data_IF_952791836850
#
_entry.id   IF_952791836850
#
_cell.length_a   1.000
_cell.length_b   1.000
_cell.length_c   1.000
_cell.angle_alpha   90.00
_cell.angle_beta   90.00
_cell.angle_gamma   90.00
#
_symmetry.space_group_name_H-M   'P 1'
#
loop_
_entity.id
_entity.type
_entity.pdbx_description
1 polymer ?
#
# COMPACT_ATOMS: atom_id res chain seq x y z
N UNK A 1 47.42 2.21 -3.75
CA UNK A 1 45.96 2.75 -3.80
C UNK A 1 44.62 3.10 -5.01
N UNK A 2 45.45 2.29 -6.05
CA UNK A 2 44.70 2.78 -7.77
C UNK A 2 43.79 1.67 -7.64
N UNK A 3 44.16 0.34 -7.10
CA UNK A 3 43.58 -1.10 -6.91
C UNK A 3 42.67 -1.12 -6.39
N UNK A 4 42.59 -0.54 -4.74
CA UNK A 4 42.20 -0.74 -3.68
C UNK A 4 40.93 -0.14 -3.98
N UNK A 5 40.79 1.28 -4.60
CA UNK A 5 39.69 2.02 -4.76
C UNK A 5 38.96 1.77 -5.77
N UNK A 6 38.94 0.51 -7.08
CA UNK A 6 38.54 -0.13 -7.82
C UNK A 6 37.86 -1.28 -7.35
N UNK A 7 38.46 -2.15 -5.71
CA UNK A 7 37.97 -3.00 -5.52
C UNK A 7 36.53 -2.13 -4.62
N UNK A 8 36.90 -1.54 -4.31
CA UNK A 8 35.95 -0.45 -3.22
C UNK A 8 34.79 -0.22 -3.98
N UNK A 9 34.62 0.36 -5.11
CA UNK A 9 33.76 0.86 -5.56
C UNK A 9 32.81 -0.51 -6.31
N UNK A 10 33.33 -1.30 -6.31
CA UNK A 10 32.91 -2.86 -7.25
C UNK A 10 31.88 -3.08 -5.92
N UNK A 11 32.17 -3.36 -4.95
CA UNK A 11 31.86 -3.91 -3.84
C UNK A 11 30.52 -2.57 -3.25
N UNK A 12 30.43 -1.54 -3.22
CA UNK A 12 29.62 -0.35 -3.03
C UNK A 12 28.83 -0.79 -4.17
N UNK A 13 28.61 -1.06 -5.43
CA UNK A 13 28.04 -0.85 -6.54
C UNK A 13 27.20 -2.66 -6.10
N UNK A 14 27.90 -3.34 -5.67
CA UNK A 14 27.17 -4.48 -5.44
C UNK A 14 25.97 -4.91 -4.36
N UNK A 15 26.73 -3.77 -3.38
CA UNK A 15 25.84 -3.58 -2.37
C UNK A 15 24.51 -2.59 -2.43
N UNK A 16 24.58 -1.73 -3.41
CA UNK A 16 23.52 -0.97 -3.99
C UNK A 16 22.38 -1.78 -4.42
N UNK A 17 23.11 -2.52 -5.53
CA UNK A 17 22.20 -3.91 -6.73
C UNK A 17 21.25 -4.78 -5.64
N UNK A 18 21.80 -4.98 -3.78
CA UNK A 18 21.27 -5.83 -3.15
C UNK A 18 20.70 -5.21 -2.47
N UNK A 19 20.50 -3.78 -2.07
CA UNK A 19 19.21 -3.39 -1.50
C UNK A 19 17.60 -3.09 -2.12
N UNK A 20 17.93 -2.44 -3.53
CA UNK A 20 16.41 -2.60 -4.34
C UNK A 20 16.40 -3.62 -4.32
N UNK A 21 17.37 -4.99 -4.53
CA UNK A 21 16.46 -6.33 -4.35
C UNK A 21 15.68 -6.83 -2.82
N UNK A 22 16.13 -6.54 -1.98
CA UNK A 22 16.03 -7.09 -0.63
C UNK A 22 15.01 -5.27 0.23
N UNK A 23 14.84 -4.47 -0.65
CA UNK A 23 14.20 -3.15 0.21
C UNK A 23 12.94 -3.21 -0.91
N UNK A 24 12.14 -4.21 -1.81
CA UNK A 24 10.34 -3.96 -2.22
C UNK A 24 10.03 -4.51 -0.54
N UNK A 25 9.52 -3.28 -0.04
CA UNK A 25 8.29 -3.77 1.03
C UNK A 25 7.29 -4.71 0.63
N UNK A 26 7.14 -5.51 1.09
CA UNK A 26 6.10 -6.55 0.77
C UNK A 26 4.54 -6.22 1.12
N UNK A 27 4.18 -4.92 1.13
CA UNK A 27 3.43 -4.02 1.54
C UNK A 27 2.16 -3.51 0.56
N UNK A 28 1.19 -3.79 1.50
CA UNK A 28 -0.22 -3.12 0.45
C UNK A 28 0.44 -1.18 0.12
N UNK A 29 0.33 -1.12 -0.52
CA UNK A 29 0.67 0.20 -1.69
C UNK A 29 -0.46 0.65 -1.09
N UNK A 30 -0.29 2.10 -1.09
CA UNK A 30 -1.98 2.87 -0.24
C UNK A 30 -1.72 4.19 -1.26
N UNK A 31 -2.18 4.66 -2.28
CA UNK A 31 -2.09 5.57 -3.25
C UNK A 31 -3.48 6.25 -2.91
N UNK A 32 -3.60 7.78 -3.30
CA UNK A 32 -4.78 8.11 -3.33
C UNK A 32 -4.46 9.67 -4.28
N UNK A 33 -5.39 10.09 -5.27
CA UNK A 33 -5.68 10.89 -6.28
C UNK A 33 -6.82 11.52 -5.73
N UNK A 34 -6.58 13.41 -5.86
CA UNK A 34 -8.04 13.99 -6.19
C UNK A 34 -8.26 13.31 -7.46
N UNK A 35 -9.81 13.55 -7.43
CA UNK A 35 -11.02 13.27 -8.03
C UNK A 35 -11.36 14.21 -8.85
N UNK A 36 -10.92 14.49 -10.15
CA UNK A 36 -11.13 15.58 -11.29
C UNK A 36 -10.76 17.11 -10.50
N UNK A 37 -11.64 18.05 -10.90
CA UNK A 37 -11.45 19.94 -10.24
C UNK A 37 -12.07 19.75 -9.36
N UNK A 38 -13.65 18.89 -9.05
CA UNK A 38 -14.13 19.28 -7.74
C UNK A 38 -13.24 18.70 -6.18
N UNK A 39 -13.35 19.57 -5.66
CA UNK A 39 -12.96 19.48 -4.59
C UNK A 39 -13.27 18.60 -3.18
N UNK A 40 -12.69 17.80 -2.42
CA UNK A 40 -13.32 16.94 -1.55
C UNK A 40 -13.68 15.62 -2.34
N UNK A 41 -13.52 15.03 -3.14
CA UNK A 41 -13.53 13.79 -3.46
C UNK A 41 -11.79 12.97 -3.92
N UNK A 42 -11.75 11.83 -3.76
CA UNK A 42 -10.55 10.71 -3.59
C UNK A 42 -10.65 9.79 -4.21
N UNK A 43 -9.72 9.64 -5.33
CA UNK A 43 -9.46 8.26 -5.78
C UNK A 43 -8.82 6.98 -5.30
N UNK A 44 -9.12 6.04 -4.45
CA UNK A 44 -8.06 5.31 -3.60
C UNK A 44 -7.84 4.07 -4.52
N UNK A 45 -6.07 3.49 -4.79
CA UNK A 45 -5.83 2.39 -4.94
C UNK A 45 -5.14 2.24 -4.04
N UNK A 46 -5.77 0.86 -3.36
CA UNK A 46 -4.83 -0.50 -2.49
C UNK A 46 -4.65 -1.43 -3.62
N UNK A 47 -3.06 -1.12 -3.74
CA UNK A 47 -2.24 -1.89 -5.00
C UNK A 47 -1.34 -3.37 -4.04
N UNK A 48 -1.48 -4.40 -4.21
CA UNK A 48 -0.13 -5.55 -4.17
C UNK A 48 0.90 -5.40 -4.86
N UNK A 49 1.51 -4.75 -4.37
CA UNK A 49 3.29 -4.24 -5.45
C UNK A 49 3.99 -6.21 -4.99
N UNK A 50 4.13 -6.33 -4.04
CA UNK A 50 4.77 -7.82 -3.73
C UNK A 50 4.37 -8.91 -4.44
N UNK A 51 5.53 -9.87 -5.67
CA UNK A 51 5.13 -10.67 -5.44
C UNK A 51 4.43 -12.10 -4.93
N UNK A 52 4.25 -12.37 -3.74
CA UNK A 52 3.71 -12.92 -2.69
C UNK A 52 2.07 -12.36 -2.46
N UNK A 53 1.18 -13.44 -1.54
CA UNK A 53 -0.41 -13.45 -1.27
C UNK A 53 -0.31 -12.21 -0.29
N UNK A 54 -0.53 -11.00 -0.11
CA UNK A 54 -1.27 -10.30 1.08
C UNK A 54 -2.24 -10.83 1.79
N UNK A 55 -2.48 -11.24 2.51
CA UNK A 55 -3.27 -11.86 3.38
C UNK A 55 -3.69 -10.88 4.84
N UNK A 56 -5.04 -10.95 5.10
CA UNK A 56 -5.24 -10.29 6.69
C UNK A 56 -5.11 -8.57 6.56
N UNK A 57 -5.33 -7.76 5.61
CA UNK A 57 -4.55 -6.56 5.83
C UNK A 57 -6.56 -5.65 6.52
N UNK A 58 -5.56 -4.98 7.12
CA UNK A 58 -6.39 -4.02 7.71
C UNK A 58 -5.52 -2.70 7.77
N UNK A 59 -6.62 -1.87 7.61
CA UNK A 59 -6.23 0.03 7.78
C UNK A 59 -6.81 0.31 8.94
N UNK A 60 -5.77 1.48 9.64
CA UNK A 60 -6.51 2.86 10.35
C UNK A 60 -7.57 3.31 9.55
N UNK A 61 -8.88 3.48 10.45
CA UNK A 61 -9.91 4.22 9.66
C UNK A 61 -10.31 4.93 10.88
N UNK A 62 -8.96 5.36 12.15
CA UNK A 62 -10.02 6.21 13.49
C UNK A 62 -10.44 7.27 13.35
N UNK A 63 -11.70 7.90 13.55
CA UNK A 63 -12.14 8.86 12.60
C UNK A 63 -12.10 9.09 11.17
N UNK A 64 -12.56 7.46 10.46
CA UNK A 64 -12.61 7.73 9.14
C UNK A 64 -14.17 7.97 8.92
N UNK A 65 -14.60 8.33 7.96
CA UNK A 65 -15.86 9.04 7.63
C UNK A 65 -15.92 8.84 5.90
N UNK A 66 -17.34 9.11 5.26
CA UNK A 66 -17.29 9.60 4.14
C UNK A 66 -18.71 10.36 3.54
N UNK A 67 -18.90 11.10 3.06
CA UNK A 67 -19.69 11.45 2.20
C UNK A 67 -20.96 10.65 1.32
N UNK A 68 -19.76 10.03 0.71
CA UNK A 68 -20.28 8.54 -0.66
C UNK A 68 -20.41 7.55 0.33
N UNK A 69 -20.98 6.37 -0.51
CA UNK A 69 -20.85 5.32 -0.05
C UNK A 69 -20.02 4.51 -0.71
N UNK A 70 -19.11 3.92 0.16
CA UNK A 70 -18.03 3.11 -0.62
C UNK A 70 -18.46 1.33 -0.21
N UNK A 71 -18.58 0.81 -1.27
CA UNK A 71 -18.51 -0.72 -1.16
C UNK A 71 -17.79 -1.70 0.09
N UNK A 72 -18.52 -2.10 0.44
CA UNK A 72 -18.14 -2.44 1.72
C UNK A 72 -17.45 -3.99 1.44
N UNK A 73 -17.30 -4.38 0.32
CA UNK A 73 -16.30 -5.62 -0.43
C UNK A 73 -14.93 -4.96 -0.69
N UNK A 74 -15.00 -3.56 -0.35
CA UNK A 74 -13.26 -3.14 -1.16
C UNK A 74 -12.66 -2.65 0.20
N UNK A 75 -13.35 -2.02 1.13
CA UNK A 75 -13.10 -1.52 2.51
C UNK A 75 -14.50 -1.43 3.30
N UNK A 76 -14.67 -2.32 4.33
CA UNK A 76 -15.78 -2.68 5.64
C UNK A 76 -15.12 -1.50 6.71
N UNK A 77 -15.68 -0.23 7.41
CA UNK A 77 -14.92 -0.09 8.62
C UNK A 77 -15.65 -0.73 9.85
N UNK A 78 -15.04 -1.53 10.15
CA UNK A 78 -15.70 -2.30 12.33
C UNK A 78 -14.66 -1.07 13.02
N UNK A 79 -15.31 0.19 13.70
CA UNK A 79 -15.03 0.87 14.81
C UNK A 79 -13.92 1.74 14.00
N UNK A 80 -12.52 1.19 14.65
CA UNK A 80 -11.67 2.16 14.08
C UNK A 80 -10.79 1.61 12.96
N UNK A 81 -10.73 0.19 12.62
CA UNK A 81 -10.10 -0.18 12.08
C UNK A 81 -10.98 -0.31 10.30
N UNK A 82 -10.26 -0.49 9.68
CA UNK A 82 -10.94 -0.85 7.71
C UNK A 82 -10.67 -2.77 7.86
N UNK A 83 -11.72 -3.19 7.13
CA UNK A 83 -11.03 -4.95 6.32
C UNK A 83 -10.63 -4.06 5.58
N UNK A 84 -9.48 -4.88 4.68
CA UNK A 84 -9.46 -4.67 2.79
C UNK A 84 -9.91 -6.34 2.59
N UNK A 85 -10.36 -5.91 1.56
CA UNK A 85 -11.24 -7.04 0.87
C UNK A 85 -12.20 -8.05 0.84
N UNK A 86 -12.88 -7.95 1.61
CA UNK A 86 -13.72 -8.27 3.04
C UNK A 86 -12.97 -9.48 3.85
N UNK A 87 -11.62 -9.25 4.00
CA UNK A 87 -10.70 -10.22 4.42
C UNK A 87 -9.92 -11.02 3.64
N UNK A 88 -9.91 -11.12 2.54
CA UNK A 88 -9.67 -12.29 1.52
C UNK A 88 -8.34 -11.77 0.98
N UNK A 89 -7.91 -12.58 0.60
CA UNK A 89 -6.53 -12.82 0.02
C UNK A 89 -6.51 -11.48 -1.54
N UNK A 90 -5.60 -10.78 -1.52
CA UNK A 90 -5.25 -10.28 -2.33
C UNK A 90 -3.88 -10.48 -3.17
N UNK A 91 -3.80 -10.72 -4.27
CA UNK A 91 -3.16 -11.81 -5.33
C UNK A 91 -2.01 -10.69 -5.32
N UNK A 92 -0.84 -11.09 -6.38
CA UNK A 92 0.56 -10.22 -6.33
C UNK A 92 -0.31 -9.41 -7.69
N UNK A 93 0.14 -8.07 -7.69
CA UNK A 93 0.00 -7.14 -8.38
C UNK A 93 -1.63 -7.02 -8.78
N UNK A 94 -2.57 -7.33 -7.82
CA UNK A 94 -3.92 -6.97 -7.87
C UNK A 94 -4.00 -5.72 -7.13
N UNK A 95 -5.44 -4.70 -8.26
CA UNK A 95 -5.46 -3.77 -6.95
C UNK A 95 -7.03 -3.38 -6.80
N UNK A 96 -7.34 -2.78 -5.50
CA UNK A 96 -8.83 -2.65 -5.36
C UNK A 96 -8.60 -1.17 -5.47
N UNK A 97 -9.89 -0.90 -5.94
CA UNK A 97 -10.35 0.89 -6.01
C UNK A 97 -11.67 1.39 -5.59
N UNK A 98 -11.63 2.34 -4.53
CA UNK A 98 -12.72 2.96 -4.55
C UNK A 98 -12.68 4.45 -4.19
N UNK A 99 -14.07 5.41 -4.22
CA UNK A 99 -13.73 6.77 -3.84
C UNK A 99 -14.39 6.92 -2.28
N UNK A 100 -13.91 7.63 -2.25
CA UNK A 100 -14.54 8.63 -0.86
C UNK A 100 -14.50 9.89 -1.23
N UNK A 101 -15.46 10.81 -0.61
CA UNK A 101 -15.47 12.12 -0.37
C UNK A 101 -15.47 12.53 1.21
N UNK A 102 -14.50 13.37 1.17
CA UNK A 102 -13.84 14.23 2.39
C UNK A 102 -13.61 15.33 1.70
N UNK A 103 -13.30 16.79 2.62
CA UNK A 103 -12.68 18.09 2.63
C UNK A 103 -11.02 17.30 2.05
N UNK A 104 -10.80 16.70 3.26
CA UNK A 104 -9.02 16.60 2.54
C UNK A 104 -8.75 15.16 2.37
N UNK A 105 -7.80 14.87 2.59
CA UNK A 105 -6.98 13.68 1.89
C UNK A 105 -6.99 12.61 3.26
N UNK A 106 -7.75 11.71 3.78
CA UNK A 106 -7.76 11.12 4.81
C UNK A 106 -6.21 10.35 5.11
N UNK A 107 -5.35 10.47 6.01
CA UNK A 107 -3.95 9.81 6.02
C UNK A 107 -4.00 7.98 6.28
N UNK A 108 -5.00 7.02 5.39
CA UNK A 108 -4.77 5.51 5.78
C UNK A 108 -3.30 5.27 5.98
N UNK A 109 -3.45 4.43 7.61
CA UNK A 109 -2.45 3.56 7.38
C UNK A 109 -2.47 2.41 7.60
N UNK A 110 -1.24 0.81 7.00
CA UNK A 110 -1.69 -0.15 7.35
C UNK A 110 -1.58 -0.24 8.48
N UNK A 111 -2.64 -0.68 9.38
CA UNK A 111 -2.56 -1.48 10.80
C UNK A 111 -2.15 -3.12 10.62
N UNK A 112 -1.92 -3.25 10.22
CA UNK A 112 -1.59 -4.84 10.09
C UNK A 112 -1.59 -5.55 8.95
N UNK A 113 -0.97 -6.48 7.64
CA UNK A 113 -0.55 -7.33 6.81
C UNK A 113 -0.14 -8.99 7.09
N UNK A 114 -0.68 -9.94 6.56
CA UNK A 114 0.42 -10.90 6.58
C UNK A 114 0.89 -11.16 5.24
N UNK A 115 2.10 -11.68 4.59
CA UNK A 115 2.01 -12.34 3.30
C UNK A 115 2.42 -13.40 3.52
N UNK A 116 2.12 -14.15 2.15
CA UNK A 116 2.46 -15.69 2.34
C UNK A 116 3.14 -15.92 0.89
N UNK A 117 3.99 -16.34 0.99
CA UNK A 117 5.00 -16.98 -0.39
C UNK A 117 5.25 -17.93 -0.63
N UNK A 118 5.19 -18.69 -1.85
CA UNK A 118 5.65 -19.79 -2.15
C UNK A 118 6.81 -20.25 -2.63
#
# INVERSE_FOLDING_TARGET
MKSIMKHICLLIFMCLMCIDVYGQGFDLTIRQEARGTAQGEWDVTLENASPCVILNAYLDCTGFQSRRDIDPKVILKQGDACIVNDGQRINPSESLRFVYAWEDRFPFKLLNQSVACS
#
